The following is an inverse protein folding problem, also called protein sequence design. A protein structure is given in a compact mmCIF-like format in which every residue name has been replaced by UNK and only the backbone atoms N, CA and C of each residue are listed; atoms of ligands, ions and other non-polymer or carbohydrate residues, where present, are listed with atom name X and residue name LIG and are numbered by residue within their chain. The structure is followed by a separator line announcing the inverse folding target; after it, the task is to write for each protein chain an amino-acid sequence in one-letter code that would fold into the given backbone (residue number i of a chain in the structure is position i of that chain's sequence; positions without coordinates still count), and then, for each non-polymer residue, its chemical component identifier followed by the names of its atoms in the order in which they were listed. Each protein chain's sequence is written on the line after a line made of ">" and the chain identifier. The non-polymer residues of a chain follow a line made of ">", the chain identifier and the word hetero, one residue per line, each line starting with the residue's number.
data_IF_878014208334
#
_entry.id   IF_878014208334
#
_cell.length_a   1.000
_cell.length_b   1.000
_cell.length_c   1.000
_cell.angle_alpha   90.00
_cell.angle_beta   90.00
_cell.angle_gamma   90.00
#
_symmetry.space_group_name_H-M   'P 1'
#
loop_
_entity.id
_entity.type
_entity.pdbx_description
1 polymer ?
#
# COMPACT_ATOMS: atom_id res chain seq x y z
N UNK A 1 38.23 -31.51 17.65
CA UNK A 1 38.68 -33.00 16.97
C UNK A 1 37.84 -34.63 17.68
N UNK A 2 38.98 -34.56 18.76
CA UNK A 2 38.67 -35.76 19.54
C UNK A 2 38.11 -35.36 20.53
N UNK A 3 37.83 -34.61 21.46
CA UNK A 3 37.21 -34.21 22.40
C UNK A 3 35.59 -33.81 22.04
N UNK A 4 35.56 -33.11 21.09
CA UNK A 4 33.44 -33.21 20.35
C UNK A 4 33.58 -34.56 20.20
N UNK A 5 34.06 -35.67 19.66
CA UNK A 5 33.81 -36.74 18.60
C UNK A 5 33.45 -37.71 20.29
N UNK A 6 34.26 -37.42 21.42
CA UNK A 6 33.67 -38.13 22.81
C UNK A 6 32.53 -37.81 23.40
N UNK A 7 32.38 -36.10 22.99
CA UNK A 7 30.96 -36.34 23.48
C UNK A 7 29.80 -35.89 22.75
N UNK A 8 29.89 -35.96 21.67
CA UNK A 8 28.83 -36.57 20.62
C UNK A 8 28.60 -38.12 21.09
N UNK A 9 29.53 -39.29 21.36
CA UNK A 9 29.43 -40.74 21.28
C UNK A 9 28.70 -40.19 23.18
N UNK A 10 29.27 -39.63 23.99
CA UNK A 10 28.40 -39.32 25.25
C UNK A 10 26.98 -39.24 25.11
N UNK A 11 26.52 -38.01 24.08
CA UNK A 11 24.98 -37.88 24.22
C UNK A 11 24.56 -38.98 23.60
N UNK A 12 25.25 -39.65 22.35
CA UNK A 12 24.43 -41.09 21.31
C UNK A 12 23.94 -42.12 22.95
N UNK A 13 25.01 -42.14 23.38
CA UNK A 13 24.84 -43.35 24.63
C UNK A 13 24.17 -42.93 25.44
N UNK A 14 24.27 -41.30 26.11
CA UNK A 14 22.51 -41.06 27.01
C UNK A 14 21.41 -41.54 26.26
N UNK A 15 21.34 -40.60 24.93
CA UNK A 15 19.64 -40.85 23.91
C UNK A 15 19.65 -42.81 23.98
N UNK A 16 20.32 -43.49 23.43
CA UNK A 16 20.18 -44.69 23.88
C UNK A 16 20.03 -45.13 24.89
N UNK A 17 20.36 -44.71 26.46
CA UNK A 17 19.67 -45.35 27.56
C UNK A 17 18.68 -44.93 28.09
N UNK A 18 18.17 -43.46 27.57
CA UNK A 18 17.25 -43.29 27.99
C UNK A 18 15.56 -43.51 27.37
N UNK A 19 16.23 -43.83 25.34
CA UNK A 19 15.31 -45.39 24.56
C UNK A 19 15.01 -46.12 25.46
N UNK A 20 16.25 -47.06 26.05
CA UNK A 20 15.74 -48.50 26.24
C UNK A 20 15.05 -48.04 27.84
N UNK A 21 15.42 -46.98 28.57
CA UNK A 21 14.49 -46.99 29.63
C UNK A 21 13.24 -46.79 29.45
N UNK A 22 12.67 -45.80 28.10
CA UNK A 22 11.38 -45.93 27.68
C UNK A 22 10.70 -46.73 27.35
N UNK A 23 11.78 -47.44 26.84
CA UNK A 23 11.01 -49.08 25.99
C UNK A 23 10.69 -49.80 27.11
N UNK A 24 11.08 -49.82 27.94
CA UNK A 24 11.50 -50.97 28.99
C UNK A 24 9.87 -50.26 30.09
N UNK A 25 9.90 -49.24 30.40
CA UNK A 25 8.35 -48.55 30.87
C UNK A 25 7.45 -48.98 30.18
N UNK A 26 7.31 -49.41 29.31
CA UNK A 26 6.20 -49.39 28.11
C UNK A 26 5.53 -50.46 27.92
N UNK A 27 6.91 -52.03 28.16
CA UNK A 27 6.42 -53.14 28.05
C UNK A 27 6.46 -53.58 29.74
N UNK A 28 6.88 -52.85 30.32
CA UNK A 28 5.87 -52.97 31.81
C UNK A 28 5.17 -52.72 32.31
N UNK A 29 4.20 -51.90 31.38
CA UNK A 29 2.39 -51.70 31.13
C UNK A 29 1.80 -53.06 30.97
N UNK A 30 0.61 -53.00 32.12
CA UNK A 30 0.00 -54.36 32.16
C UNK A 30 -0.82 -54.69 30.62
N UNK A 31 -1.24 -53.14 30.81
CA UNK A 31 -2.94 -53.05 29.75
C UNK A 31 -2.73 -52.23 28.86
N UNK A 32 -3.29 -52.75 27.70
CA UNK A 32 -2.93 -51.48 26.78
C UNK A 32 -3.67 -50.43 26.78
N UNK A 33 -4.69 -50.24 27.43
CA UNK A 33 -5.28 -48.47 27.97
C UNK A 33 -3.61 -48.10 29.13
N UNK A 34 -3.27 -48.31 29.65
CA UNK A 34 -1.82 -47.50 30.79
C UNK A 34 -0.48 -47.62 29.56
N UNK A 35 -0.62 -48.00 28.14
CA UNK A 35 0.31 -48.30 27.27
C UNK A 35 0.32 -46.78 26.41
N UNK A 36 -1.29 -46.61 26.02
CA UNK A 36 -1.96 -45.64 25.52
C UNK A 36 -1.69 -44.56 25.90
N UNK A 37 -2.19 -44.47 27.54
CA UNK A 37 -1.89 -43.19 28.01
C UNK A 37 -0.45 -42.50 28.33
N UNK A 38 0.64 -43.62 28.31
CA UNK A 38 1.92 -43.37 28.22
C UNK A 38 2.33 -42.67 27.39
N UNK A 39 1.66 -43.16 25.71
CA UNK A 39 1.93 -42.43 24.97
C UNK A 39 1.69 -40.77 24.66
N UNK A 40 0.05 -41.10 25.21
CA UNK A 40 -0.41 -39.88 25.10
C UNK A 40 0.11 -38.90 25.90
N UNK A 41 0.99 -39.54 27.23
CA UNK A 41 1.52 -38.33 28.34
C UNK A 41 2.46 -37.91 27.73
N UNK A 42 3.58 -38.78 26.88
CA UNK A 42 4.92 -38.39 26.09
C UNK A 42 4.76 -37.76 24.87
N UNK A 43 3.69 -37.78 24.52
CA UNK A 43 3.28 -37.07 23.41
C UNK A 43 2.85 -35.03 23.42
N UNK A 44 2.23 -35.18 24.91
CA UNK A 44 2.09 -33.62 25.39
C UNK A 44 3.00 -33.26 25.91
N UNK A 45 3.52 -34.13 26.44
CA UNK A 45 5.31 -33.31 26.66
C UNK A 45 6.35 -32.85 25.82
N UNK A 46 6.12 -33.67 24.59
CA UNK A 46 6.23 -33.26 23.35
C UNK A 46 6.46 -31.73 22.94
N UNK A 47 5.19 -31.98 22.87
CA UNK A 47 4.37 -31.24 22.34
C UNK A 47 4.66 -29.56 23.11
N UNK A 48 4.79 -30.02 24.37
CA UNK A 48 5.19 -28.18 25.31
C UNK A 48 6.43 -28.22 25.17
N UNK A 49 6.98 -29.49 24.97
CA UNK A 49 8.89 -29.03 24.91
C UNK A 49 8.99 -28.10 23.68
N UNK A 50 8.69 -28.84 22.56
CA UNK A 50 8.58 -28.00 21.00
C UNK A 50 7.84 -26.50 21.06
N UNK A 51 6.87 -26.19 21.60
CA UNK A 51 6.32 -24.85 22.18
C UNK A 51 7.30 -23.89 22.98
N UNK A 52 8.01 -24.58 23.62
CA UNK A 52 8.98 -23.58 24.71
C UNK A 52 10.06 -23.70 23.95
N UNK A 53 10.58 -24.55 22.76
CA UNK A 53 11.76 -24.09 21.99
C UNK A 53 11.31 -23.12 20.78
N UNK A 54 10.45 -23.21 20.44
CA UNK A 54 9.23 -22.53 19.52
C UNK A 54 9.63 -21.06 20.13
N UNK A 55 9.38 -20.72 21.63
CA UNK A 55 9.00 -19.58 21.94
C UNK A 55 10.78 -18.77 22.23
N UNK A 56 11.50 -19.79 22.92
CA UNK A 56 12.84 -19.26 23.19
C UNK A 56 13.37 -18.52 21.76
N UNK A 57 13.69 -19.61 20.95
CA UNK A 57 13.75 -19.34 19.60
C UNK A 57 13.44 -18.08 18.86
N UNK A 58 12.29 -17.77 19.19
CA UNK A 58 11.76 -16.42 18.99
C UNK A 58 11.93 -15.58 19.61
N UNK A 59 12.25 -15.72 20.82
CA UNK A 59 13.16 -14.67 21.90
C UNK A 59 14.61 -14.30 21.31
N UNK A 60 15.27 -15.47 21.03
CA UNK A 60 17.00 -15.02 20.76
C UNK A 60 16.71 -14.59 19.60
N UNK A 61 15.96 -14.65 18.36
CA UNK A 61 15.83 -13.89 17.15
C UNK A 61 15.61 -12.68 17.26
N UNK A 62 14.63 -12.23 18.14
CA UNK A 62 14.58 -10.75 18.78
C UNK A 62 15.55 -9.99 19.45
N UNK A 63 15.96 -11.15 20.35
CA UNK A 63 17.39 -10.22 20.61
C UNK A 63 18.50 -10.38 19.55
N UNK A 64 18.64 -10.94 18.53
CA UNK A 64 19.44 -10.42 17.97
C UNK A 64 19.21 -9.51 16.73
N UNK A 65 17.87 -9.40 16.55
CA UNK A 65 17.44 -8.32 15.88
C UNK A 65 18.00 -7.09 16.73
N UNK A 66 17.18 -7.11 17.58
CA UNK A 66 17.68 -5.67 18.66
C UNK A 66 18.84 -5.59 18.89
N UNK A 67 20.46 -6.36 19.19
CA UNK A 67 21.57 -6.73 18.86
C UNK A 67 21.60 -5.43 17.51
N UNK A 68 21.49 -6.00 16.34
CA UNK A 68 21.87 -5.79 14.94
C UNK A 68 21.49 -4.11 14.67
N UNK A 69 19.74 -4.11 15.62
CA UNK A 69 19.60 -2.40 15.49
C UNK A 69 20.77 -1.24 16.68
N UNK A 70 21.16 -2.30 17.45
CA UNK A 70 21.87 -1.29 18.61
C UNK A 70 23.41 -1.17 17.97
N UNK A 71 23.88 -2.03 16.89
CA UNK A 71 25.13 -1.87 15.86
C UNK A 71 25.19 -1.14 15.32
N UNK A 72 24.10 -0.55 14.57
CA UNK A 72 23.54 0.00 13.20
C UNK A 72 23.66 1.60 14.12
N UNK A 73 22.79 1.69 15.02
CA UNK A 73 23.13 2.87 15.70
C UNK A 73 24.28 3.56 16.30
N UNK A 74 24.98 2.89 17.19
CA UNK A 74 26.34 2.53 17.34
C UNK A 74 27.39 2.78 16.49
N UNK A 75 27.28 2.69 14.97
CA UNK A 75 28.16 2.78 13.56
C UNK A 75 27.66 4.21 12.97
N UNK A 76 26.29 4.89 13.06
CA UNK A 76 25.95 6.09 13.14
C UNK A 76 26.23 7.21 13.85
N UNK A 77 26.63 7.14 15.73
CA UNK A 77 26.99 8.08 16.23
C UNK A 77 28.64 8.20 16.21
N UNK A 78 29.21 6.80 15.97
CA UNK A 78 30.62 7.14 15.83
C UNK A 78 30.99 7.55 14.81
N UNK A 79 30.29 7.62 13.22
CA UNK A 79 30.67 8.71 12.15
C UNK A 79 30.44 9.77 12.29
N UNK A 80 28.94 10.19 13.11
CA UNK A 80 28.54 11.74 13.75
C UNK A 80 29.83 12.43 14.69
N UNK A 81 30.42 11.53 15.82
CA UNK A 81 31.63 11.74 16.58
C UNK A 81 32.71 11.99 15.63
N UNK A 82 32.82 10.98 14.29
CA UNK A 82 34.26 11.07 13.43
C UNK A 82 33.82 12.68 12.80
N UNK A 83 32.56 13.06 12.20
CA UNK A 83 32.53 14.16 11.95
C UNK A 83 32.39 15.61 12.71
N UNK A 84 32.03 15.42 14.14
CA UNK A 84 32.06 16.16 14.82
C UNK A 84 33.74 16.70 14.85
N UNK A 85 34.51 15.92 15.23
CA UNK A 85 36.25 15.70 15.01
C UNK A 85 36.79 16.20 13.92
N UNK A 86 36.29 16.46 12.58
CA UNK A 86 36.79 16.79 11.42
C UNK A 86 36.29 18.29 11.51
N UNK A 87 35.22 18.17 11.31
CA UNK A 87 34.82 19.80 11.92
C UNK A 87 35.44 21.02 13.09
N UNK A 88 35.66 19.85 14.05
CA UNK A 88 36.29 20.72 15.52
C UNK A 88 38.31 21.37 14.68
N UNK A 89 38.81 20.16 13.81
CA UNK A 89 39.91 20.12 13.42
C UNK A 89 40.17 21.60 12.44
N UNK A 90 38.99 21.29 11.23
CA UNK A 90 38.80 22.82 10.43
C UNK A 90 38.70 23.68 11.19
N UNK A 91 37.87 23.85 12.47
CA UNK A 91 37.47 25.15 12.93
C UNK A 91 39.24 25.43 13.33
N UNK A 92 39.73 24.41 14.20
CA UNK A 92 41.11 24.99 14.97
C UNK A 92 42.35 25.39 13.99
N UNK A 93 42.10 25.18 12.69
CA UNK A 93 42.75 25.25 11.20
C UNK A 93 42.67 26.94 10.93
N UNK A 94 41.20 27.28 10.70
CA UNK A 94 40.90 28.49 10.95
C UNK A 94 41.28 29.43 11.48
N UNK A 95 41.60 29.19 12.96
CA UNK A 95 41.89 30.07 14.41
C UNK A 95 43.33 29.60 13.81
N UNK A 96 43.75 29.48 13.68
CA UNK A 96 45.45 29.52 13.34
C UNK A 96 45.86 30.42 12.51
N UNK A 97 45.13 30.16 11.59
CA UNK A 97 44.96 31.10 10.28
C UNK A 97 45.26 32.58 10.14
N UNK A 98 43.77 32.96 11.33
CA UNK A 98 43.55 33.55 11.28
C UNK A 98 44.34 34.88 12.58
N UNK A 99 44.68 33.95 13.99
CA UNK A 99 45.85 34.52 14.50
C UNK A 99 47.24 34.67 13.97
N UNK A 100 47.76 33.71 12.84
CA UNK A 100 48.89 34.30 12.04
C UNK A 100 48.44 35.46 11.27
N UNK A 101 47.57 35.62 10.91
CA UNK A 101 47.06 36.78 9.93
C UNK A 101 47.18 37.52 10.55
N UNK A 102 46.52 37.71 11.92
CA UNK A 102 46.59 38.82 13.10
C UNK A 102 47.55 39.58 13.30
N UNK A 103 48.36 38.32 13.72
CA UNK A 103 50.18 38.66 14.41
C UNK A 103 50.85 39.58 13.03
N UNK A 104 50.72 38.55 11.71
CA UNK A 104 51.50 39.43 10.66
C UNK A 104 50.83 40.76 10.46
N UNK A 105 49.60 41.83 10.70
CA UNK A 105 49.21 42.57 10.32
C UNK A 105 49.41 43.46 11.76
N UNK A 106 49.48 43.33 12.48
CA UNK A 106 50.13 43.62 13.89
C UNK A 106 51.83 43.89 13.65
N UNK A 107 52.16 43.14 12.96
CA UNK A 107 54.05 43.37 12.52
C UNK A 107 53.91 44.44 11.31
N UNK A 108 53.04 44.99 10.59
CA UNK A 108 52.85 45.28 9.27
C UNK A 108 52.65 46.86 9.59
N UNK A 109 51.64 46.96 10.84
CA UNK A 109 51.05 48.74 11.44
C UNK A 109 52.61 49.52 11.94
N UNK A 110 53.60 48.48 12.05
CA UNK A 110 55.20 49.50 12.16
C UNK A 110 55.32 50.74 11.15
N UNK A 111 54.85 50.40 9.81
CA UNK A 111 55.32 51.55 9.34
C UNK A 111 54.24 52.72 8.41
N UNK A 112 54.52 54.04 9.00
CA UNK A 112 53.71 55.14 8.09
C UNK A 112 54.66 55.37 7.27
N UNK A 113 53.78 55.18 6.25
CA UNK A 113 53.61 56.56 5.05
C UNK A 113 53.11 56.39 3.68
N UNK A 114 52.34 57.56 3.42
CA UNK A 114 52.17 57.91 1.65
C UNK A 114 51.16 57.22 1.09
N UNK A 115 50.46 58.17 0.99
CA UNK A 115 49.90 59.36 -0.29
C UNK A 115 48.54 58.48 -1.29
N UNK A 116 47.00 59.33 -1.23
CA UNK A 116 46.54 59.66 -2.05
C UNK A 116 46.64 58.90 -3.65
N UNK A 117 45.32 58.43 -4.22
CA UNK A 117 45.14 58.36 -5.36
C UNK A 117 43.90 57.65 -6.06
N UNK A 118 43.08 57.14 -5.48
CA UNK A 118 41.53 56.71 -6.08
C UNK A 118 41.44 55.25 -6.19
N UNK A 119 40.45 54.72 -5.28
CA UNK A 119 40.21 53.41 -4.95
C UNK A 119 39.21 52.85 -5.15
N UNK A 120 38.44 53.61 -6.13
CA UNK A 120 36.48 52.72 -6.50
C UNK A 120 36.76 51.62 -7.44
N UNK A 121 37.26 52.23 -8.59
CA UNK A 121 37.53 51.27 -9.68
C UNK A 121 38.15 50.03 -9.77
N UNK A 122 39.00 50.00 -9.36
CA UNK A 122 40.14 49.01 -8.65
C UNK A 122 39.38 47.98 -7.52
N UNK A 123 38.65 48.24 -6.44
CA UNK A 123 37.94 47.64 -5.78
C UNK A 123 36.88 47.34 -6.53
N UNK A 124 36.11 47.44 -7.61
CA UNK A 124 34.89 47.05 -8.13
C UNK A 124 35.16 46.01 -8.88
N UNK A 125 36.23 45.71 -10.02
CA UNK A 125 36.64 44.97 -10.63
C UNK A 125 37.10 43.97 -9.89
N UNK A 126 38.40 44.31 -8.39
CA UNK A 126 37.99 43.08 -7.83
C UNK A 126 36.98 42.41 -7.24
N UNK A 127 36.11 42.57 -6.89
CA UNK A 127 34.67 42.64 -6.36
C UNK A 127 33.96 41.89 -7.42
N UNK A 128 34.19 42.50 -8.39
CA UNK A 128 33.33 41.22 -9.84
C UNK A 128 34.40 39.89 -10.09
N UNK A 129 35.68 40.06 -9.56
CA UNK A 129 36.47 38.74 -10.08
C UNK A 129 36.12 37.97 -8.91
N UNK A 130 36.12 38.60 -7.85
CA UNK A 130 35.72 37.76 -6.97
C UNK A 130 34.22 36.92 -6.67
N UNK A 131 33.37 37.72 -7.62
CA UNK A 131 31.78 36.95 -7.37
C UNK A 131 31.95 36.05 -8.79
N UNK A 132 32.50 36.25 -9.69
CA UNK A 132 32.76 35.52 -10.77
C UNK A 132 33.67 34.03 -10.35
N UNK A 133 34.81 34.04 -9.33
CA UNK A 133 35.54 32.95 -8.97
C UNK A 133 34.24 32.17 -7.80
N UNK A 134 33.76 32.86 -6.98
CA UNK A 134 32.64 32.09 -6.11
C UNK A 134 31.27 31.51 -7.18
N UNK A 135 31.18 32.16 -8.25
CA UNK A 135 30.05 31.08 -8.99
C UNK A 135 30.58 30.22 -9.64
N UNK A 136 32.20 29.99 -9.97
CA UNK A 136 32.55 29.17 -10.61
C UNK A 136 32.42 28.12 -9.76
N UNK A 137 32.79 28.19 -8.44
CA UNK A 137 33.43 27.29 -7.52
C UNK A 137 31.67 26.86 -7.15
N UNK A 138 30.66 27.43 -7.41
CA UNK A 138 29.37 27.15 -7.16
C UNK A 138 28.73 25.83 -7.85
N UNK A 139 29.11 26.50 -9.32
CA UNK A 139 28.94 25.77 -10.48
C UNK A 139 29.45 24.23 -10.01
N UNK A 140 30.75 24.14 -10.07
CA UNK A 140 31.91 23.02 -9.30
C UNK A 140 31.00 22.47 -8.45
N UNK A 141 30.89 22.56 -7.66
CA UNK A 141 30.15 21.99 -6.21
C UNK A 141 28.67 21.31 -6.58
N UNK A 142 27.72 22.25 -7.90
CA UNK A 142 26.21 21.50 -8.32
C UNK A 142 26.78 20.56 -9.36
N UNK A 143 27.88 20.78 -10.21
CA UNK A 143 28.93 19.60 -10.74
C UNK A 143 28.42 18.28 -9.99
N UNK A 144 29.34 18.39 -9.10
CA UNK A 144 29.71 17.37 -7.80
C UNK A 144 28.17 16.70 -7.91
N UNK A 145 27.54 17.62 -6.98
CA UNK A 145 26.34 17.21 -6.74
C UNK A 145 25.54 16.50 -7.39
N UNK A 146 25.09 16.64 -8.76
CA UNK A 146 24.48 16.33 -9.76
C UNK A 146 25.09 15.11 -10.29
N UNK A 147 26.53 14.52 -9.82
CA UNK A 147 27.09 13.46 -10.47
C UNK A 147 26.74 12.32 -8.53
N UNK A 148 27.00 13.11 -8.13
CA UNK A 148 26.31 11.84 -6.16
C UNK A 148 25.08 11.76 -6.85
N UNK A 149 24.02 12.26 -6.75
CA UNK A 149 22.38 12.04 -6.74
C UNK A 149 22.29 11.00 -8.17
N UNK A 150 23.34 11.86 -8.92
CA UNK A 150 22.95 10.80 -10.33
C UNK A 150 23.34 8.93 -9.82
N UNK A 151 24.27 8.98 -9.51
CA UNK A 151 24.67 7.64 -8.84
C UNK A 151 23.75 7.14 -7.44
N UNK A 152 22.80 7.87 -6.92
CA UNK A 152 22.02 7.57 -6.09
C UNK A 152 21.10 7.11 -6.61
N UNK A 153 20.84 7.85 -7.41
CA UNK A 153 19.57 7.09 -8.86
C UNK A 153 20.23 5.92 -9.28
N UNK A 154 21.12 5.79 -9.62
CA UNK A 154 21.03 4.60 -10.14
C UNK A 154 21.05 3.49 -8.96
N UNK A 155 21.91 3.10 -8.05
CA UNK A 155 22.22 2.55 -6.85
C UNK A 155 20.37 2.08 -6.62
N UNK A 156 19.68 3.29 -5.99
CA UNK A 156 18.28 3.05 -5.89
C UNK A 156 17.60 2.58 -7.17
N UNK A 157 17.41 2.76 -8.19
CA UNK A 157 16.80 2.18 -9.45
C UNK A 157 17.43 0.54 -9.49
N UNK A 158 18.72 -0.05 -9.32
CA UNK A 158 18.98 -1.14 -8.84
C UNK A 158 18.27 -1.93 -8.09
N UNK A 159 18.87 -1.29 -6.90
CA UNK A 159 17.97 -1.87 -4.97
C UNK A 159 16.41 -1.94 -5.79
N UNK A 160 15.75 -1.52 -6.15
CA UNK A 160 13.73 -1.27 -6.64
C UNK A 160 14.04 -2.93 -7.84
N UNK A 161 14.50 -2.16 -8.86
CA UNK A 161 14.47 -3.42 -9.63
C UNK A 161 14.91 -5.43 -8.93
N UNK A 162 15.77 -5.48 -8.08
CA UNK A 162 16.04 -6.58 -7.63
C UNK A 162 15.02 -6.90 -7.23
N UNK A 163 14.12 -6.00 -6.08
CA UNK A 163 12.88 -6.08 -5.00
C UNK A 163 12.14 -5.79 -5.53
N UNK A 164 11.69 -5.46 -6.78
CA UNK A 164 11.02 -5.97 -8.29
C UNK A 164 10.83 -7.41 -8.77
N UNK A 165 11.86 -7.70 -8.93
CA UNK A 165 12.07 -9.01 -9.55
C UNK A 165 11.75 -10.31 -8.37
N UNK A 166 12.23 -10.00 -7.13
CA UNK A 166 11.79 -10.69 -6.05
C UNK A 166 10.28 -11.10 -5.77
N UNK A 167 9.62 -9.38 -5.75
CA UNK A 167 8.60 -9.65 -6.06
C UNK A 167 7.72 -10.61 -6.42
N UNK A 168 8.13 -10.04 -8.19
CA UNK A 168 7.53 -11.29 -9.38
C UNK A 168 8.00 -12.46 -9.10
N UNK A 169 8.88 -12.99 -8.73
CA UNK A 169 8.96 -14.77 -8.56
C UNK A 169 8.68 -15.17 -7.43
N UNK A 170 8.15 -14.12 -6.43
CA UNK A 170 7.21 -14.59 -5.44
C UNK A 170 5.62 -14.89 -5.61
N UNK A 171 5.31 -13.55 -6.22
CA UNK A 171 4.13 -13.90 -6.85
C UNK A 171 3.95 -15.09 -7.63
N UNK A 172 5.03 -15.61 -8.69
CA UNK A 172 4.24 -16.20 -9.60
C UNK A 172 4.92 -18.01 -8.72
N UNK A 173 5.28 -18.02 -7.51
CA UNK A 173 5.46 -19.00 -6.90
C UNK A 173 4.07 -19.13 -6.09
N UNK A 174 3.54 -17.88 -5.64
CA UNK A 174 2.23 -18.00 -4.91
C UNK A 174 1.56 -18.38 -5.24
N UNK A 175 0.81 -18.33 -7.02
CA UNK A 175 0.25 -18.71 -8.04
C UNK A 175 0.23 -20.02 -8.17
N UNK A 176 1.26 -20.30 -8.63
CA UNK A 176 1.82 -21.82 -8.50
C UNK A 176 0.97 -22.88 -7.23
N UNK A 177 1.35 -22.64 -5.82
CA UNK A 177 1.63 -22.79 -5.07
C UNK A 177 -0.21 -22.96 -5.01
N UNK A 178 -1.38 -22.09 -5.18
CA UNK A 178 -2.10 -22.08 -5.18
C UNK A 178 -3.06 -22.39 -6.24
N UNK A 179 -2.59 -22.64 -7.54
CA UNK A 179 -2.91 -24.15 -8.58
C UNK A 179 -2.97 -25.12 -7.97
N UNK A 180 -1.81 -25.76 -7.06
CA UNK A 180 -1.22 -27.12 -6.55
C UNK A 180 -2.65 -26.88 -5.00
N UNK A 181 -2.59 -25.55 -4.99
CA UNK A 181 -3.72 -26.21 -3.74
C UNK A 181 -4.67 -26.62 -4.08
N UNK A 182 -5.45 -25.73 -5.10
CA UNK A 182 -6.91 -25.98 -5.92
C UNK A 182 -6.70 -27.60 -6.46
N UNK A 183 -5.71 -28.25 -6.94
CA UNK A 183 -5.65 -29.20 -7.59
C UNK A 183 -6.24 -30.30 -6.27
N UNK A 184 -5.08 -30.19 -5.56
CA UNK A 184 -5.23 -31.00 -4.34
C UNK A 184 -6.87 -30.61 -3.04
N UNK A 185 -7.23 -29.45 -3.36
CA UNK A 185 -8.91 -29.74 -2.98
C UNK A 185 -9.54 -30.05 -3.37
N UNK A 186 -9.49 -30.09 -4.89
CA UNK A 186 -10.30 -30.63 -6.16
C UNK A 186 -10.40 -32.15 -5.23
N UNK A 187 -8.99 -32.85 -5.64
CA UNK A 187 -8.83 -34.34 -5.33
C UNK A 187 -9.52 -34.95 -3.66
N UNK A 188 -9.19 -34.15 -3.10
CA UNK A 188 -9.68 -34.53 -1.71
C UNK A 188 -11.50 -34.33 -2.10
N UNK A 189 -12.02 -33.05 -2.49
CA UNK A 189 -13.52 -32.92 -2.99
C UNK A 189 -13.90 -34.09 -3.34
N UNK A 190 -13.19 -35.02 -4.50
CA UNK A 190 -13.58 -35.76 -5.66
C UNK A 190 -13.89 -37.12 -4.70
N UNK A 191 -12.66 -37.11 -3.84
CA UNK A 191 -12.67 -38.27 -2.60
C UNK A 191 -14.09 -37.92 -1.27
N UNK A 192 -14.39 -37.06 -1.35
CA UNK A 192 -15.85 -37.25 0.01
C UNK A 192 -16.91 -37.07 -1.20
N UNK A 193 -17.00 -37.41 -2.37
CA UNK A 193 -18.22 -37.03 -3.13
C UNK A 193 -18.43 -38.66 -3.58
N UNK A 194 -17.44 -39.42 -3.89
CA UNK A 194 -17.63 -41.15 -3.34
C UNK A 194 -17.46 -41.37 -2.42
N UNK A 195 -16.94 -41.22 -1.46
CA UNK A 195 -17.65 -41.68 0.04
C UNK A 195 -18.81 -40.93 0.58
N UNK A 196 -19.81 -40.11 -0.19
CA UNK A 196 -20.92 -39.58 -0.34
C UNK A 196 -22.15 -40.74 -0.97
N UNK A 197 -21.57 -41.56 -1.93
CA UNK A 197 -22.08 -42.42 -3.39
C UNK A 197 -21.67 -43.91 -2.27
N UNK A 198 -20.87 -43.81 -0.87
CA UNK A 198 -20.85 -45.24 -0.65
C UNK A 198 -21.60 -45.67 0.21
N UNK A 199 -22.46 -46.68 -0.04
CA UNK A 199 -23.89 -47.10 0.72
C UNK A 199 -23.72 -47.94 2.24
N UNK A 200 -22.68 -48.03 2.62
CA UNK A 200 -21.73 -48.46 3.47
C UNK A 200 -21.45 -47.50 4.64
N UNK A 201 -22.06 -46.41 4.60
CA UNK A 201 -21.81 -45.05 5.97
C UNK A 201 -22.83 -45.22 6.68
N UNK A 202 -23.10 -44.80 8.08
CA UNK A 202 -23.57 -44.49 8.88
C UNK A 202 -24.15 -43.19 8.57
N UNK A 203 -25.61 -43.09 8.81
CA UNK A 203 -26.43 -41.88 8.46
C UNK A 203 -25.57 -40.60 8.90
N UNK A 204 -25.65 -40.81 9.97
CA UNK A 204 -24.13 -39.70 11.04
C UNK A 204 -23.15 -39.26 9.81
N UNK A 205 -22.74 -40.29 9.92
CA UNK A 205 -21.07 -40.17 8.57
C UNK A 205 -21.56 -39.33 7.64
N UNK A 206 -22.46 -39.67 6.70
CA UNK A 206 -23.34 -39.42 5.70
C UNK A 206 -23.72 -37.74 5.80
N UNK A 207 -23.87 -37.31 6.92
CA UNK A 207 -24.05 -35.94 7.30
C UNK A 207 -22.88 -35.10 7.90
N UNK A 208 -21.72 -36.09 8.65
CA UNK A 208 -20.93 -35.23 8.20
C UNK A 208 -20.19 -34.71 7.07
N UNK A 209 -19.77 -35.85 6.20
CA UNK A 209 -19.20 -35.23 4.60
C UNK A 209 -20.01 -34.81 3.91
N UNK A 210 -21.15 -34.74 4.20
CA UNK A 210 -22.33 -33.41 3.12
C UNK A 210 -22.11 -31.95 3.97
N UNK A 211 -21.85 -31.85 5.18
CA UNK A 211 -21.64 -30.22 5.95
C UNK A 211 -20.07 -30.28 5.49
N UNK A 212 -19.05 -31.25 5.30
CA UNK A 212 -17.59 -30.66 5.04
C UNK A 212 -17.68 -30.32 3.68
N UNK A 213 -18.41 -30.95 2.62
CA UNK A 213 -18.21 -30.72 0.98
C UNK A 213 -19.18 -29.23 0.89
N UNK A 214 -20.24 -28.50 1.84
CA UNK A 214 -20.68 -27.74 1.84
C UNK A 214 -19.92 -26.27 2.52
N UNK A 215 -19.26 -27.15 3.47
CA UNK A 215 -18.11 -25.87 4.01
C UNK A 215 -17.02 -25.59 3.19
N UNK A 216 -16.46 -26.39 2.45
CA UNK A 216 -15.49 -26.28 1.26
C UNK A 216 -15.86 -25.17 0.39
N UNK A 217 -17.22 -25.10 -0.32
CA UNK A 217 -17.69 -24.35 -0.93
C UNK A 217 -17.97 -23.19 -0.67
N UNK A 218 -18.47 -22.97 0.57
CA UNK A 218 -19.06 -21.88 1.61
C UNK A 218 -17.37 -20.87 1.20
N UNK A 219 -16.46 -21.34 1.32
CA UNK A 219 -15.03 -21.00 1.64
C UNK A 219 -14.23 -20.38 0.54
N UNK A 220 -14.69 -21.18 -0.48
CA UNK A 220 -14.07 -20.57 -2.21
C UNK A 220 -14.85 -19.44 -2.07
N UNK A 221 -16.22 -19.03 -2.20
CA UNK A 221 -17.61 -18.05 -1.70
C UNK A 221 -16.63 -16.83 -1.63
N UNK A 222 -16.68 -17.15 0.22
CA UNK A 222 -15.82 -15.75 0.67
C UNK A 222 -14.46 -15.40 0.38
N UNK A 223 -13.49 -16.34 -0.54
CA UNK A 223 -12.33 -15.66 -0.75
C UNK A 223 -12.53 -14.73 -1.85
N UNK A 224 -13.56 -15.64 -2.62
CA UNK A 224 -13.16 -14.48 -4.08
C UNK A 224 -14.06 -12.96 -3.81
N UNK A 225 -15.43 -13.22 -2.95
CA UNK A 225 -15.53 -11.61 -2.23
C UNK A 225 -14.93 -10.48 -1.91
N UNK A 226 -13.56 -11.40 -0.94
CA UNK A 226 -12.95 -10.90 -0.35
C UNK A 226 -11.93 -10.14 -1.22
N UNK A 227 -11.04 -10.70 -2.39
CA UNK A 227 -10.31 -10.33 -3.98
C UNK A 227 -11.05 -9.29 -4.52
N UNK A 228 -12.62 -8.90 -4.60
CA UNK A 228 -13.20 -8.59 -5.51
C UNK A 228 -13.80 -6.93 -4.96
N UNK A 229 -12.86 -6.67 -3.92
CA UNK A 229 -13.09 -5.70 -3.35
C UNK A 229 -11.78 -4.80 -3.15
N UNK A 230 -10.93 -4.78 -4.35
CA UNK A 230 -9.90 -4.08 -4.80
C UNK A 230 -10.80 -3.37 -5.50
N UNK A 231 -11.91 -2.24 -5.42
CA UNK A 231 -12.67 -1.81 -6.68
C UNK A 231 -11.58 -0.61 -7.36
N UNK A 232 -10.87 -1.33 -8.45
CA UNK A 232 -10.30 -0.48 -9.67
C UNK A 232 -10.64 0.79 -10.41
N UNK A 233 -12.35 0.95 -9.95
CA UNK A 233 -13.12 1.98 -10.22
C UNK A 233 -13.71 2.55 -9.18
N UNK A 234 -13.77 4.01 -9.37
CA UNK A 234 -14.39 5.03 -7.96
C UNK A 234 -16.46 4.53 -7.89
N UNK A 235 -16.33 5.47 -7.31
CA UNK A 235 -18.09 5.66 -6.59
C UNK A 235 -18.97 5.82 -8.29
N UNK A 236 -18.16 6.38 -9.67
CA UNK A 236 -19.31 6.19 -10.39
C UNK A 236 -18.92 5.57 -11.70
N UNK A 237 -18.10 4.44 -11.07
CA UNK A 237 -17.77 3.17 -12.06
C UNK A 237 -16.46 3.86 -12.87
N UNK A 238 -16.20 4.76 -13.05
CA UNK A 238 -14.44 5.00 -13.55
C UNK A 238 -13.07 4.55 -13.15
N UNK A 239 -12.24 4.28 -13.85
CA UNK A 239 -11.15 3.32 -13.44
C UNK A 239 -10.37 4.09 -13.16
N UNK A 240 -9.84 4.26 -11.58
CA UNK A 240 -9.08 5.01 -10.87
C UNK A 240 -7.66 4.69 -11.34
N UNK A 241 -7.16 3.74 -11.38
CA UNK A 241 -5.75 3.81 -12.10
C UNK A 241 -5.52 3.42 -13.73
N UNK A 242 -5.60 4.20 -14.31
CA UNK A 242 -5.15 4.18 -15.67
C UNK A 242 -4.38 2.52 -16.67
N UNK A 243 -4.60 2.15 -17.41
CA UNK A 243 -4.01 0.47 -17.28
C UNK A 243 -2.79 1.58 -18.44
N UNK A 244 -1.79 1.81 -17.30
CA UNK A 244 -0.42 1.48 -17.99
C UNK A 244 -0.03 0.58 -18.58
N UNK A 245 1.00 0.21 -19.61
CA UNK A 245 1.53 -0.76 -20.57
C UNK A 245 2.87 -1.20 -19.11
N UNK A 246 3.47 -0.23 -18.66
CA UNK A 246 4.46 -0.29 -17.50
C UNK A 246 3.89 -0.55 -16.33
N UNK A 247 4.73 -1.81 -15.69
CA UNK A 247 4.09 -2.02 -14.37
C UNK A 247 4.25 -1.12 -13.44
N UNK A 248 5.78 -0.66 -13.65
CA UNK A 248 6.40 0.48 -12.37
C UNK A 248 5.48 1.25 -12.51
N UNK A 249 4.75 2.29 -13.62
CA UNK A 249 3.74 3.85 -13.86
C UNK A 249 2.75 2.65 -13.07
N UNK A 250 1.83 1.68 -13.18
CA UNK A 250 0.95 0.85 -13.13
C UNK A 250 0.42 1.10 -10.93
N UNK A 251 1.77 0.53 -10.73
CA UNK A 251 2.37 0.75 -9.50
C UNK A 251 2.21 2.22 -8.70
N UNK A 252 2.81 2.71 -9.23
CA UNK A 252 2.90 4.42 -8.98
C UNK A 252 1.22 5.33 -9.20
N UNK A 253 0.63 4.40 -10.32
CA UNK A 253 -1.01 5.56 -10.33
C UNK A 253 -1.84 4.56 -8.74
N UNK A 254 -1.06 3.55 -8.48
CA UNK A 254 -1.94 2.43 -7.75
C UNK A 254 -1.77 3.53 -6.37
N UNK A 255 -0.46 3.89 -5.97
CA UNK A 255 0.29 4.55 -4.92
C UNK A 255 -0.48 5.83 -4.74
N UNK A 256 -0.58 6.92 -5.76
CA UNK A 256 -0.62 7.89 -5.52
C UNK A 256 -2.59 7.91 -5.31
N UNK A 257 -3.27 6.83 -6.01
CA UNK A 257 -4.69 6.85 -5.75
C UNK A 257 -4.73 6.57 -4.71
N UNK A 258 -3.91 5.36 -4.12
CA UNK A 258 -4.34 5.26 -2.85
C UNK A 258 -4.01 6.70 -1.18
N UNK A 259 -3.09 6.99 -2.23
CA UNK A 259 -2.57 8.51 -1.29
C UNK A 259 -3.58 9.52 -1.44
N UNK A 260 -4.19 9.73 -2.46
CA UNK A 260 -5.64 10.61 -2.73
C UNK A 260 -6.52 10.08 -1.54
N UNK A 261 -7.07 8.96 -1.63
CA UNK A 261 -7.82 8.25 -1.01
C UNK A 261 -7.68 8.28 0.25
N UNK A 262 -6.37 8.10 1.00
CA UNK A 262 -6.44 8.43 2.39
C UNK A 262 -6.44 9.94 2.95
N UNK A 263 -5.81 10.94 2.10
CA UNK A 263 -6.43 12.21 1.91
C UNK A 263 -8.01 12.53 2.56
N UNK A 264 -8.26 11.68 1.33
CA UNK A 264 -10.18 12.61 1.14
C UNK A 264 -10.70 11.95 2.09
N UNK A 265 -10.18 10.55 2.55
CA UNK A 265 -11.02 9.84 3.99
C UNK A 265 -10.77 10.66 5.34
N UNK A 266 -9.57 11.09 5.12
CA UNK A 266 -9.05 11.81 6.41
C UNK A 266 -9.52 13.27 6.35
N UNK A 267 -10.01 13.91 5.69
CA UNK A 267 -10.97 14.64 5.38
C UNK A 267 -12.43 15.26 4.92
N UNK A 268 -13.17 13.67 5.13
CA UNK A 268 -13.94 13.52 4.61
C UNK A 268 -14.97 13.36 6.44
N UNK A 269 -14.18 12.75 6.80
CA UNK A 269 -14.60 11.96 7.57
C UNK A 269 -15.05 13.47 9.02
N UNK A 270 -14.38 14.44 8.77
CA UNK A 270 -14.51 15.68 9.89
C UNK A 270 -15.25 16.64 9.11
N UNK A 271 -15.47 16.58 7.81
CA UNK A 271 -16.89 17.73 7.05
C UNK A 271 -17.61 16.94 6.71
N UNK A 272 -17.47 16.06 6.36
CA UNK A 272 -18.60 15.00 4.97
C UNK A 272 -20.07 15.03 6.42
N UNK A 273 -19.74 14.54 7.73
CA UNK A 273 -20.52 13.54 8.54
C UNK A 273 -21.47 14.68 8.69
N UNK A 274 -21.00 15.83 9.05
CA UNK A 274 -21.99 16.95 9.69
C UNK A 274 -22.76 17.17 8.62
N UNK A 275 -21.85 17.16 7.29
CA UNK A 275 -22.81 17.62 6.05
C UNK A 275 -23.88 17.05 5.25
N UNK A 276 -23.79 15.59 6.06
CA UNK A 276 -24.99 14.81 5.67
C UNK A 276 -25.52 14.48 6.72
N UNK A 277 -25.71 15.08 7.72
CA UNK A 277 -26.54 15.33 8.67
C UNK A 277 -27.60 16.59 8.67
N UNK A 278 -26.68 17.45 8.48
CA UNK A 278 -27.38 18.54 7.74
C UNK A 278 -28.29 18.63 6.26
N UNK A 279 -27.77 17.79 5.58
CA UNK A 279 -28.58 17.58 4.37
C UNK A 279 -30.03 16.41 4.79
N UNK A 280 -29.65 15.58 6.01
CA UNK A 280 -30.62 14.94 6.70
C UNK A 280 -31.59 15.73 7.39
N UNK A 281 -31.40 16.39 7.98
CA UNK A 281 -32.05 17.46 8.81
C UNK A 281 -33.48 18.44 7.99
N UNK A 282 -32.49 18.62 6.51
CA UNK A 282 -33.24 20.06 5.90
C UNK A 282 -34.32 19.00 4.70
N UNK A 283 -33.78 17.45 4.61
CA UNK A 283 -35.01 16.85 3.79
C UNK A 283 -36.04 15.74 4.64
N UNK A 284 -35.56 15.76 5.85
CA UNK A 284 -36.44 14.64 6.95
C UNK A 284 -37.69 16.03 7.34
N UNK A 285 -36.93 16.98 7.46
CA UNK A 285 -38.09 18.46 7.59
C UNK A 285 -39.04 18.68 6.81
N UNK A 286 -39.25 18.10 5.56
CA UNK A 286 -39.68 18.43 4.29
C UNK A 286 -40.60 17.02 3.46
N UNK A 287 -41.37 16.97 3.67
CA UNK A 287 -42.22 15.33 3.12
C UNK A 287 -41.97 15.53 1.58
N UNK A 288 -41.12 14.45 0.82
CA UNK A 288 -40.98 13.90 -0.78
C UNK A 288 -41.99 14.92 -1.85
N UNK A 289 -41.55 16.22 -1.76
CA UNK A 289 -41.62 16.87 -2.68
C UNK A 289 -41.22 18.63 -2.74
N UNK A 290 -41.12 19.21 -1.55
CA UNK A 290 -41.51 20.36 -0.92
C UNK A 290 -40.07 20.66 -1.13
N UNK A 291 -39.21 21.14 -1.70
CA UNK A 291 -38.16 21.65 -1.67
C UNK A 291 -38.28 23.07 -2.30
N UNK A 292 -37.61 24.09 -2.03
CA UNK A 292 -38.10 25.17 -2.10
C UNK A 292 -36.44 26.24 -2.45
N UNK A 293 -36.82 27.19 -3.20
CA UNK A 293 -35.44 28.08 -2.97
C UNK A 293 -34.96 28.75 -1.78
N UNK A 294 -34.08 28.70 -0.87
CA UNK A 294 -33.89 28.91 0.27
C UNK A 294 -32.18 29.44 0.50
N UNK A 295 -32.19 30.46 1.19
CA UNK A 295 -30.65 30.72 1.61
C UNK A 295 -29.89 29.39 1.66
N UNK A 296 -30.47 28.58 2.70
CA UNK A 296 -30.06 27.22 3.65
C UNK A 296 -29.69 26.30 2.15
N UNK A 297 -30.37 26.29 1.37
CA UNK A 297 -30.43 25.40 0.42
C UNK A 297 -29.20 25.49 -0.89
N UNK A 298 -29.30 27.19 -0.93
CA UNK A 298 -28.17 27.50 -1.53
C UNK A 298 -26.61 27.43 -0.82
N UNK A 299 -26.83 27.29 0.88
CA UNK A 299 -25.75 27.07 1.21
C UNK A 299 -25.04 25.59 0.89
N UNK A 300 -25.98 24.48 1.50
CA UNK A 300 -26.27 23.40 1.37
C UNK A 300 -24.73 23.19 -0.05
N UNK A 301 -25.95 23.73 -0.87
CA UNK A 301 -25.51 23.27 -2.20
C UNK A 301 -23.86 23.46 -2.85
N UNK A 302 -23.49 24.89 -2.31
CA UNK A 302 -21.99 24.73 -2.39
C UNK A 302 -21.19 24.35 -1.54
N UNK A 303 -21.55 23.21 -0.62
CA UNK A 303 -20.76 22.60 -0.09
C UNK A 303 -21.04 21.40 -0.40
N UNK A 304 -21.81 20.84 -1.29
CA UNK A 304 -21.88 19.67 -2.10
C UNK A 304 -22.69 19.18 -1.85
N UNK A 305 -23.32 18.47 -2.78
CA UNK A 305 -24.81 17.60 -2.51
C UNK A 305 -24.12 16.22 -2.64
N UNK A 306 -24.82 15.08 -1.01
CA UNK A 306 -24.08 14.01 -0.96
C UNK A 306 -24.95 13.03 -2.12
N UNK A 307 -24.56 12.13 -2.63
CA UNK A 307 -24.71 10.86 -3.61
C UNK A 307 -26.02 10.81 -3.40
N UNK A 308 -26.98 9.73 -2.01
CA UNK A 308 -27.46 9.72 -2.04
C UNK A 308 -28.99 10.42 -2.18
N UNK A 309 -28.64 11.71 -2.16
CA UNK A 309 -29.42 12.81 -2.68
C UNK A 309 -29.33 13.85 -3.57
N UNK A 310 -28.23 13.11 -4.54
CA UNK A 310 -28.20 13.78 -6.03
C UNK A 310 -29.17 13.91 -6.81
N UNK A 311 -29.88 12.68 -6.90
CA UNK A 311 -31.24 12.45 -7.62
C UNK A 311 -32.30 13.22 -7.43
N UNK A 312 -32.52 13.18 -6.38
CA UNK A 312 -33.46 13.64 -5.68
C UNK A 312 -33.80 15.52 -5.78
N UNK A 313 -32.51 16.15 -5.50
CA UNK A 313 -31.92 17.48 -5.64
C UNK A 313 -31.83 17.90 -7.09
N UNK A 314 -31.19 17.59 -7.47
CA UNK A 314 -30.97 17.39 -9.36
C UNK A 314 -32.33 17.99 -10.06
N UNK A 315 -32.99 16.63 -10.25
CA UNK A 315 -33.99 16.69 -10.18
C UNK A 315 -35.32 17.42 -9.96
N UNK A 316 -35.34 18.40 -8.85
CA UNK A 316 -35.90 18.97 -8.36
C UNK A 316 -35.18 20.37 -8.74
N UNK A 317 -33.91 21.03 -8.89
CA UNK A 317 -33.22 22.00 -9.68
C UNK A 317 -33.80 22.39 -10.78
N UNK A 318 -33.64 21.21 -11.72
CA UNK A 318 -34.07 20.90 -13.11
C UNK A 318 -35.56 21.19 -13.34
N UNK A 319 -36.47 20.86 -12.38
CA UNK A 319 -38.24 20.50 -13.14
C UNK A 319 -38.27 21.86 -12.32
N UNK A 320 -37.66 22.56 -11.58
CA UNK A 320 -38.29 23.86 -11.06
C UNK A 320 -37.98 25.13 -11.99
N UNK A 321 -36.69 24.75 -12.85
CA UNK A 321 -36.57 25.90 -14.24
C UNK A 321 -37.27 25.54 -15.63
N UNK A 322 -38.01 24.17 -15.29
CA UNK A 322 -38.39 23.51 -16.96
C UNK A 322 -39.90 23.45 -16.33
N UNK A 323 -40.59 23.64 -15.31
CA UNK A 323 -41.86 23.38 -14.80
C UNK A 323 -43.10 24.25 -15.70
N UNK A 324 -42.88 24.65 -16.27
CA UNK A 324 -43.79 25.45 -17.48
C UNK A 324 -43.94 24.73 -18.88
N UNK A 325 -42.77 24.61 -19.10
CA UNK A 325 -42.63 23.69 -20.14
C UNK A 325 -43.22 22.03 -19.91
N UNK A 326 -42.76 21.34 -18.65
CA UNK A 326 -43.28 20.17 -18.55
C UNK A 326 -44.78 19.94 -18.19
N UNK A 327 -45.55 21.20 -17.66
CA UNK A 327 -46.79 21.19 -17.54
C UNK A 327 -47.67 21.68 -18.55
N UNK A 328 -47.00 22.12 -19.74
CA UNK A 328 -47.48 22.38 -20.64
C UNK A 328 -47.71 21.50 -21.90
N UNK A 329 -46.43 20.83 -21.61
CA UNK A 329 -46.17 19.76 -22.35
C UNK A 329 -45.80 18.12 -21.84
N UNK A 330 -46.86 17.30 -21.26
CA UNK A 330 -46.37 16.22 -20.67
C UNK A 330 -45.89 15.42 -21.01
N UNK A 331 -45.83 15.31 -22.73
CA UNK A 331 -45.38 14.09 -23.36
C UNK A 331 -44.62 14.31 -24.51
N UNK A 332 -44.02 15.63 -24.17
CA UNK A 332 -42.78 16.03 -25.28
C UNK A 332 -41.61 15.31 -25.10
N UNK A 333 -40.78 14.93 -24.50
CA UNK A 333 -39.73 14.18 -24.55
C UNK A 333 -40.26 12.51 -25.09
N UNK A 334 -41.84 12.17 -24.61
CA UNK A 334 -41.68 10.83 -25.60
C UNK A 334 -41.81 10.99 -27.44
N UNK A 335 -42.38 12.13 -27.81
CA UNK A 335 -42.84 12.47 -28.93
C UNK A 335 -41.31 12.69 -29.71
N UNK A 336 -40.65 13.20 -28.83
CA UNK A 336 -39.29 14.16 -29.60
C UNK A 336 -38.47 12.50 -30.16
N UNK A 337 -38.18 11.98 -29.07
CA UNK A 337 -37.68 10.09 -28.76
C UNK A 337 -38.57 9.24 -30.27
N UNK A 338 -39.57 9.92 -30.68
CA UNK A 338 -40.85 9.32 -31.60
C UNK A 338 -40.18 8.91 -32.91
N UNK A 339 -40.08 11.06 -32.95
CA UNK A 339 -39.95 11.66 -34.43
C UNK A 339 -38.50 11.25 -34.50
N UNK A 340 -37.42 11.47 -33.31
CA UNK A 340 -35.63 11.17 -33.70
C UNK A 340 -35.61 9.75 -34.28
N UNK A 341 -36.63 8.69 -34.15
CA UNK A 341 -37.18 7.26 -34.65
C UNK A 341 -36.79 7.30 -36.15
N UNK A 342 -38.14 7.88 -36.52
CA UNK A 342 -38.66 8.41 -37.70
C UNK A 342 -38.06 9.30 -38.40
N UNK A 343 -37.52 10.06 -38.32
CA UNK A 343 -36.16 10.86 -38.71
C UNK A 343 -35.12 10.99 -38.51
N UNK A 344 -34.26 10.30 -38.77
CA UNK A 344 -32.83 9.73 -38.02
C UNK A 344 -32.19 11.67 -38.91
N UNK A 345 -31.85 12.44 -37.50
CA UNK A 345 -31.20 13.63 -37.53
C UNK A 345 -29.51 13.36 -37.88
N UNK A 346 -29.14 14.28 -39.24
CA UNK A 346 -27.37 13.98 -39.27
C UNK A 346 -26.10 13.71 -38.05
N UNK A 347 -27.00 14.25 -36.98
CA UNK A 347 -26.59 14.21 -35.79
C UNK A 347 -26.02 12.92 -34.66
N UNK A 348 -27.33 11.69 -35.19
CA UNK A 348 -27.31 10.79 -34.52
C UNK A 348 -25.89 9.75 -34.79
N UNK A 349 -25.80 9.86 -36.02
CA UNK A 349 -24.51 8.97 -36.45
C UNK A 349 -23.03 9.73 -36.19
N UNK A 350 -23.16 11.23 -35.46
CA UNK A 350 -22.23 11.65 -34.74
C UNK A 350 -21.96 11.14 -33.10
N UNK A 351 -23.17 11.00 -32.46
CA UNK A 351 -23.37 10.73 -31.55
C UNK A 351 -23.30 9.27 -31.26
N UNK A 352 -23.03 8.73 -32.02
CA UNK A 352 -23.13 6.80 -31.86
C UNK A 352 -21.36 6.66 -32.03
N UNK A 353 -21.21 7.87 -32.99
CA UNK A 353 -18.95 7.50 -32.87
C UNK A 353 -18.33 7.90 -32.16
N UNK A 354 -19.09 9.53 -31.47
CA UNK A 354 -18.82 9.50 -29.81
C UNK A 354 -18.82 8.67 -29.01
N UNK A 355 -20.02 8.18 -28.70
CA UNK A 355 -20.35 7.28 -27.46
C UNK A 355 -19.25 6.65 -27.13
N UNK A 356 -18.94 5.44 -28.33
CA UNK A 356 -17.79 4.65 -28.21
C UNK A 356 -16.38 5.17 -27.77
N UNK A 357 -15.95 6.20 -27.79
CA UNK A 357 -15.26 6.83 -27.47
C UNK A 357 -14.92 7.96 -26.27
N UNK A 358 -16.35 8.07 -25.61
CA UNK A 358 -16.04 8.99 -24.83
C UNK A 358 -15.85 8.48 -23.40
N UNK A 359 -16.46 7.16 -23.29
CA UNK A 359 -17.01 6.37 -21.40
C UNK A 359 -16.25 5.32 -21.91
N UNK A 360 -14.81 5.54 -22.16
CA UNK A 360 -14.15 3.75 -22.33
C UNK A 360 -13.70 3.25 -21.40
N UNK A 361 -13.48 3.82 -20.14
CA UNK A 361 -12.68 3.70 -18.92
C UNK A 361 -13.94 3.52 -17.93
N UNK A 362 -15.72 3.80 -18.24
CA UNK A 362 -16.53 3.50 -17.30
C UNK A 362 -17.03 2.18 -17.28
N UNK A 363 -17.67 1.71 -15.86
CA UNK A 363 -17.95 0.36 -16.01
C UNK A 363 -19.50 0.45 -16.74
N UNK A 364 -20.30 0.99 -16.76
CA UNK A 364 -21.40 1.30 -17.38
C UNK A 364 -21.42 1.43 -18.86
N UNK A 365 -20.47 2.05 -19.42
CA UNK A 365 -20.46 2.73 -20.56
C UNK A 365 -19.27 2.29 -21.81
N UNK A 366 -18.53 1.10 -21.11
CA UNK A 366 -17.23 0.58 -21.71
C UNK A 366 -17.26 -0.30 -22.52
N UNK A 367 -18.40 -1.34 -21.90
CA UNK A 367 -19.20 -2.29 -23.30
C UNK A 367 -19.92 -1.95 -24.19
N UNK A 368 -19.70 -1.99 -25.60
CA UNK A 368 -20.96 -1.83 -26.64
C UNK A 368 -22.05 -2.65 -26.54
N UNK A 369 -21.90 -3.54 -25.93
CA UNK A 369 -23.62 -4.23 -25.34
C UNK A 369 -24.10 -3.70 -24.27
N UNK A 370 -23.36 -2.81 -23.57
CA UNK A 370 -24.34 -2.28 -22.58
C UNK A 370 -25.58 -1.67 -22.65
N UNK A 371 -26.27 -2.12 -21.58
CA UNK A 371 -28.02 -1.50 -21.81
C UNK A 371 -27.95 0.25 -21.52
N UNK A 372 -26.95 0.25 -20.95
CA UNK A 372 -26.58 2.06 -20.69
C UNK A 372 -26.46 2.82 -22.27
N UNK A 373 -25.91 1.91 -23.45
CA UNK A 373 -25.82 2.50 -24.72
C UNK A 373 -26.96 2.42 -25.74
N UNK A 374 -27.89 1.39 -24.93
CA UNK A 374 -29.07 0.58 -26.02
C UNK A 374 -30.28 2.08 -25.77
N UNK A 375 -30.41 2.65 -27.11
CA UNK A 375 -31.40 3.88 -27.12
C UNK A 375 -32.87 3.27 -27.63
#
# INVERSE_FOLDING_TARGET
>A
AQKELVWILHKALEAAQLEKRSCSEFLAAGDEQERLELLRHRERQAADLRRRLEEANMEVEGLKKSLADRDTQLSEQQESIKKLIEKNQAKQQVITKLSDHMTSCLFDSQHPDSSFGGPQNSQSIRQLQQQIENLKDDMEAYKTQNKFLNSEIYQLTRLWQKSSEQEKSLMVKCSYLEAANCQVESRYLGVLRKLQETKALDLEQLGAVQKMIEDALRGELKRDIRLSSDRDHDEYGFKIVPDYEVEDMKLLAKIQALEIRCFNLLNQEGVERPLLARWAEYLDSRSDGNLSPSPELKALLRAGVPKEHRQRVWCWLVRTRTRNIWERYPHHYQQLCEKSRTSPHLASRQIQLDLHRTLTTNQNFSSPSSPALHQ
#
